data_IF_011299040379
#
_entry.id   IF_011299040379
#
_cell.length_a   1.000
_cell.length_b   1.000
_cell.length_c   1.000
_cell.angle_alpha   90.00
_cell.angle_beta   90.00
_cell.angle_gamma   90.00
#
_symmetry.space_group_name_H-M   'P 1'
#
loop_
_entity.id
_entity.type
_entity.pdbx_description
1 polymer ?
#
# COMPACT_ATOMS: atom_id res chain seq x y z
N UNK A 1 22.60 7.87 -2.66
CA UNK A 1 21.52 8.61 -2.14
C UNK A 1 20.37 7.20 -2.65
N UNK A 2 19.47 6.69 -1.80
CA UNK A 2 18.50 5.65 -2.11
C UNK A 2 17.05 6.73 -2.80
N UNK A 3 16.61 6.17 -3.29
CA UNK A 3 15.11 6.27 -4.20
C UNK A 3 14.08 6.35 -3.19
N UNK A 4 13.70 7.38 -2.51
CA UNK A 4 12.00 7.33 -1.65
C UNK A 4 11.19 7.15 -2.63
N UNK A 5 10.38 5.56 -2.32
CA UNK A 5 9.24 5.51 -2.80
C UNK A 5 7.84 5.33 -1.86
N UNK A 6 7.04 5.05 -1.83
CA UNK A 6 5.66 5.17 -1.09
C UNK A 6 4.79 3.86 -1.59
N UNK A 7 4.37 2.76 -0.74
CA UNK A 7 3.15 1.98 -1.33
C UNK A 7 1.92 2.67 -0.76
N UNK A 8 1.08 3.01 -1.61
CA UNK A 8 -0.26 3.49 -1.75
C UNK A 8 -1.00 3.36 -2.56
N UNK A 9 -2.49 3.16 -2.12
CA UNK A 9 -3.58 2.93 -3.14
C UNK A 9 -4.38 4.20 -3.33
N UNK A 10 -4.29 4.60 -4.45
CA UNK A 10 -5.41 5.65 -4.86
C UNK A 10 -6.28 5.54 -6.09
N UNK A 11 -7.15 5.75 -6.32
CA UNK A 11 -7.86 5.24 -7.51
C UNK A 11 -7.59 5.31 -8.68
N UNK A 12 -7.53 4.47 -9.41
CA UNK A 12 -7.21 4.56 -11.11
C UNK A 12 -5.59 5.27 -11.66
N UNK A 13 -4.34 4.73 -10.26
CA UNK A 13 -3.09 4.99 -9.83
C UNK A 13 -2.89 3.70 -9.80
N UNK A 14 -1.00 3.56 -10.21
CA UNK A 14 -0.68 2.13 -9.51
C UNK A 14 -0.18 2.38 -7.87
N UNK A 15 -0.12 1.24 -7.36
CA UNK A 15 0.20 1.61 -6.04
C UNK A 15 1.48 1.84 -5.33
N UNK A 16 2.52 2.28 -6.36
CA UNK A 16 3.61 2.61 -6.14
C UNK A 16 3.89 4.50 -6.59
N UNK A 17 4.52 5.52 -5.79
CA UNK A 17 4.46 6.30 -5.47
C UNK A 17 6.04 6.78 -4.99
N UNK A 18 6.38 7.96 -5.98
CA UNK A 18 7.78 8.78 -5.41
C UNK A 18 7.40 9.70 -4.41
N UNK A 19 7.81 9.60 -3.13
CA UNK A 19 7.70 10.46 -1.54
C UNK A 19 8.26 11.79 -2.06
N UNK A 20 9.60 11.74 -2.97
CA UNK A 20 9.82 13.62 -3.11
C UNK A 20 9.50 14.40 -4.14
N UNK A 21 8.97 13.21 -5.42
CA UNK A 21 8.16 13.59 -6.45
C UNK A 21 6.76 13.30 -6.37
N UNK A 22 6.13 13.94 -7.08
CA UNK A 22 4.39 13.30 -7.09
C UNK A 22 4.34 12.52 -8.50
N UNK A 23 5.26 11.64 -8.57
CA UNK A 23 5.23 10.64 -9.62
C UNK A 23 4.66 9.17 -9.55
N UNK A 24 3.80 8.82 -10.11
CA UNK A 24 2.94 7.62 -10.00
C UNK A 24 3.97 6.30 -10.57
N UNK A 25 4.61 5.28 -10.60
CA UNK A 25 5.30 4.58 -10.87
C UNK A 25 4.54 3.22 -11.12
N UNK A 26 4.96 2.99 -12.37
CA UNK A 26 4.54 1.43 -12.57
C UNK A 26 5.69 0.52 -12.00
N UNK A 27 5.02 -0.45 -11.00
CA UNK A 27 5.38 -1.81 -10.64
C UNK A 27 6.43 -2.40 -11.84
N UNK A 28 6.22 -2.67 -13.01
CA UNK A 28 6.81 -3.30 -14.25
C UNK A 28 8.60 -2.12 -14.27
N UNK A 29 8.62 -0.81 -13.99
CA UNK A 29 9.39 0.05 -14.21
C UNK A 29 11.01 0.16 -13.47
N UNK A 30 10.30 -0.89 -11.85
CA UNK A 30 11.39 -1.27 -10.67
C UNK A 30 11.77 -3.19 -10.65
N UNK A 31 12.83 -3.07 -10.22
CA UNK A 31 13.62 -4.35 -10.57
C UNK A 31 12.66 -5.38 -9.60
N UNK A 32 11.64 -5.41 -9.58
CA UNK A 32 10.52 -6.52 -9.01
C UNK A 32 10.29 -7.67 -9.29
N UNK A 33 10.02 -8.92 -9.15
CA UNK A 33 9.73 -10.01 -9.26
C UNK A 33 8.08 -9.88 -9.90
N UNK A 34 8.36 -11.05 -11.14
CA UNK A 34 6.60 -11.04 -11.86
C UNK A 34 5.40 -11.26 -10.59
N UNK A 35 5.93 -11.89 -9.36
CA UNK A 35 4.51 -12.29 -8.42
C UNK A 35 4.56 -10.76 -7.60
N UNK A 36 5.58 -10.48 -7.34
CA UNK A 36 5.49 -9.18 -6.77
C UNK A 36 4.69 -8.10 -7.43
N UNK A 37 4.27 -8.14 -8.59
CA UNK A 37 3.66 -7.02 -9.35
C UNK A 37 2.84 -7.40 -9.53
N UNK A 38 2.16 -9.14 -9.97
CA UNK A 38 0.98 -9.34 -10.06
C UNK A 38 0.28 -8.80 -8.79
N UNK A 39 1.02 -8.89 -7.27
CA UNK A 39 0.23 -9.16 -6.13
C UNK A 39 -0.47 -7.38 -6.18
N UNK A 40 0.80 -6.65 -6.03
CA UNK A 40 0.72 -5.16 -6.17
C UNK A 40 -0.75 -4.60 -7.59
N UNK A 41 -0.74 -5.08 -8.57
CA UNK A 41 -1.85 -4.80 -9.43
C UNK A 41 -2.62 -5.32 -8.95
N UNK A 42 -3.03 -6.37 -8.30
CA UNK A 42 -4.24 -7.00 -7.79
C UNK A 42 -4.63 -6.65 -6.71
N UNK A 43 -3.69 -5.91 -5.42
CA UNK A 43 -4.02 -4.99 -4.61
C UNK A 43 -4.76 -3.72 -4.67
N UNK A 44 -4.15 -3.16 -5.68
CA UNK A 44 -5.01 -2.03 -6.46
C UNK A 44 -6.32 -1.82 -6.97
N UNK A 45 -6.32 -3.33 -7.30
CA UNK A 45 -7.61 -3.46 -7.95
C UNK A 45 -8.70 -3.47 -6.98
N UNK A 46 -8.41 -4.67 -6.32
CA UNK A 46 -9.03 -4.43 -5.06
C UNK A 46 -9.48 -3.00 -4.67
N UNK A 47 -8.65 -2.40 -4.08
CA UNK A 47 -8.56 -1.11 -4.04
C UNK A 47 -9.90 0.12 -4.85
N UNK A 48 -9.53 -0.17 -6.31
CA UNK A 48 -10.24 0.66 -7.47
C UNK A 48 -12.11 0.12 -7.38
N UNK A 49 -11.98 -1.59 -7.21
CA UNK A 49 -13.39 -1.70 -7.22
C UNK A 49 -14.35 -1.46 -5.51
N UNK A 50 -13.84 -0.86 -4.63
CA UNK A 50 -14.17 -0.53 -3.97
C UNK A 50 -15.06 0.73 -4.32
N UNK A 51 -14.47 1.72 -5.60
CA UNK A 51 -15.43 2.57 -5.91
C UNK A 51 -16.57 3.14 -6.22
N UNK A 52 -17.56 3.43 -5.75
CA UNK A 52 -18.71 4.02 -5.56
C UNK A 52 -18.89 4.78 -6.88
N UNK A 53 -19.14 4.07 -7.79
CA UNK A 53 -19.20 5.03 -9.00
C UNK A 53 -20.34 5.66 -9.54
N UNK A 54 -21.39 5.73 -8.61
CA UNK A 54 -22.93 6.57 -9.40
C UNK A 54 -22.55 8.26 -7.51
N UNK A 55 -21.73 7.88 -6.45
CA UNK A 55 -21.04 8.29 -5.69
C UNK A 55 -19.98 8.09 -4.51
N UNK A 56 -19.10 8.76 -5.33
CA UNK A 56 -17.70 8.47 -4.64
C UNK A 56 -17.70 8.77 -3.31
N UNK A 57 -18.03 9.62 -2.56
CA UNK A 57 -18.13 9.85 -1.02
C UNK A 57 -18.27 8.58 -0.46
N UNK A 58 -19.31 7.83 -1.12
CA UNK A 58 -19.77 6.35 -0.46
C UNK A 58 -19.14 5.45 -0.77
N UNK A 59 -17.63 5.42 -1.14
CA UNK A 59 -16.67 4.36 -1.62
C UNK A 59 -16.28 3.21 -0.50
N UNK A 60 -16.88 2.36 -0.31
CA UNK A 60 -15.97 1.90 0.91
C UNK A 60 -15.87 0.00 0.63
N UNK A 61 -14.90 -0.55 1.82
CA UNK A 61 -15.18 -2.08 1.37
C UNK A 61 -16.62 -2.64 1.69
N UNK A 62 -17.02 -3.95 0.95
CA UNK A 62 -18.26 -4.41 1.23
C UNK A 62 -18.44 -5.02 2.77
N UNK A 63 -17.00 -5.28 3.59
CA UNK A 63 -17.35 -5.87 5.15
C UNK A 63 -16.13 -5.35 5.50
N UNK A 64 -15.96 -5.28 6.92
CA UNK A 64 -14.73 -5.54 7.95
C UNK A 64 -13.48 -6.49 7.12
N UNK A 65 -13.97 -7.70 6.83
CA UNK A 65 -13.20 -9.26 6.75
C UNK A 65 -12.01 -8.04 5.49
N UNK A 66 -12.76 -8.05 4.06
CA UNK A 66 -12.46 -7.20 2.83
C UNK A 66 -11.13 -6.31 3.41
N UNK A 67 -12.31 -5.14 4.08
CA UNK A 67 -10.79 -4.61 4.83
C UNK A 67 -9.52 -4.25 5.34
N UNK A 68 -9.83 -5.60 6.37
CA UNK A 68 -8.73 -6.40 6.96
C UNK A 68 -8.07 -6.93 6.25
N UNK A 69 -8.44 -8.13 5.31
CA UNK A 69 -7.67 -8.72 3.99
C UNK A 69 -6.72 -7.47 3.05
N UNK A 70 -7.03 -6.55 2.69
CA UNK A 70 -6.71 -5.37 2.15
C UNK A 70 -5.50 -4.91 2.59
N UNK A 71 -5.68 -4.80 4.22
CA UNK A 71 -5.13 -3.86 4.82
C UNK A 71 -3.82 -4.82 5.48
N UNK A 72 -4.24 -6.54 5.23
CA UNK A 72 -3.13 -7.03 5.38
C UNK A 72 -2.03 -7.27 4.56
N UNK A 73 -3.31 -7.48 2.90
CA UNK A 73 -2.06 -7.30 1.95
C UNK A 73 -1.04 -6.67 1.88
N UNK A 74 -1.42 -5.37 1.60
CA UNK A 74 -0.93 -4.43 1.31
C UNK A 74 0.71 -4.38 2.38
N UNK A 75 0.27 -4.39 4.05
CA UNK A 75 1.80 -4.64 4.72
C UNK A 75 2.67 -5.99 4.27
N UNK A 76 2.10 -6.65 4.09
CA UNK A 76 2.69 -8.56 3.13
C UNK A 76 3.56 -7.36 2.05
N UNK A 77 2.60 -7.10 1.29
CA UNK A 77 3.46 -6.40 -0.28
C UNK A 77 4.70 -5.43 0.34
N UNK A 78 4.38 -4.59 1.17
CA UNK A 78 5.42 -3.37 1.62
C UNK A 78 6.88 -4.24 2.37
N UNK A 79 6.43 -5.25 2.58
CA UNK A 79 7.40 -6.37 3.41
C UNK A 79 8.25 -6.82 2.11
N UNK A 80 7.68 -7.41 1.23
CA UNK A 80 8.46 -7.75 -0.05
C UNK A 80 8.82 -7.02 -0.74
N UNK A 81 8.44 -5.42 -0.44
CA UNK A 81 9.32 -4.67 -1.30
C UNK A 81 10.44 -4.01 -0.75
N UNK A 82 10.38 -4.17 0.38
CA UNK A 82 11.39 -3.55 1.54
C UNK A 82 12.77 -4.89 1.27
N UNK A 83 12.60 -6.00 0.47
CA UNK A 83 13.32 -6.85 0.19
C UNK A 83 13.70 -6.99 -1.37
N UNK A 84 13.01 -6.55 -1.46
CA UNK A 84 13.28 -6.78 -3.31
C UNK A 84 14.37 -5.29 -4.02
N UNK A 85 13.69 -4.18 -2.82
CA UNK A 85 14.54 -3.02 -3.57
C UNK A 85 15.44 -2.26 -2.55
N UNK A 86 15.60 -3.08 -1.65
CA UNK A 86 16.75 -3.32 -0.93
C UNK A 86 18.38 -3.66 -1.95
N UNK A 87 19.62 -2.38 -1.64
CA UNK A 87 19.78 -1.10 -0.95
C UNK A 87 19.21 -0.30 -1.35
N UNK A 88 18.81 -0.31 -2.78
CA UNK A 88 18.57 1.13 -3.59
C UNK A 88 17.82 1.53 -3.44
N UNK A 89 16.64 1.21 -2.72
CA UNK A 89 15.37 2.16 -2.30
C UNK A 89 15.02 2.03 -1.21
N UNK A 90 14.44 2.91 -0.47
CA UNK A 90 13.76 3.30 0.57
C UNK A 90 12.37 3.22 0.53
N UNK A 91 11.41 2.13 1.59
CA UNK A 91 10.31 1.70 1.15
C UNK A 91 9.24 2.31 1.97
N UNK A 92 8.47 3.05 1.35
CA UNK A 92 7.52 3.66 3.14
C UNK A 92 6.15 3.19 2.75
N UNK A 93 5.25 2.88 4.03
CA UNK A 93 3.66 2.70 3.57
C UNK A 93 2.73 3.68 3.90
N UNK A 94 1.97 4.16 3.19
CA UNK A 94 0.83 5.01 3.43
C UNK A 94 -0.26 4.65 3.60
N UNK A 95 -1.23 4.83 4.81
CA UNK A 95 -2.32 4.55 4.75
C UNK A 95 -3.29 5.15 5.75
N UNK A 96 -4.00 5.75 5.53
CA UNK A 96 -5.48 6.87 6.44
C UNK A 96 -4.38 8.64 6.58
N UNK A 97 -3.62 8.94 5.42
CA UNK A 97 -3.00 9.96 5.84
C UNK A 97 -1.62 10.12 6.55
N UNK A 98 -1.09 8.46 7.09
CA UNK A 98 0.00 8.50 7.42
C UNK A 98 0.99 7.43 6.95
N UNK A 99 2.13 7.93 6.85
CA UNK A 99 3.49 7.47 6.26
C UNK A 99 4.01 6.44 7.49
N UNK A 100 4.40 5.04 7.23
CA UNK A 100 4.76 4.33 8.06
C UNK A 100 6.26 3.92 7.31
N UNK A 101 7.53 3.70 8.04
CA UNK A 101 9.20 3.69 7.64
C UNK A 101 9.52 2.34 7.75
N UNK A 102 8.68 1.79 8.96
CA UNK A 102 8.92 0.43 9.28
C UNK A 102 7.84 -0.44 9.96
N UNK A 103 8.03 -1.73 9.07
CA UNK A 103 6.50 -2.80 9.54
C UNK A 103 5.90 -2.55 11.27
N UNK A 104 7.61 -2.26 11.85
CA UNK A 104 6.61 -2.40 13.39
C UNK A 104 6.21 -1.25 14.02
N UNK A 105 6.06 0.05 12.96
CA UNK A 105 5.18 1.17 13.34
C UNK A 105 3.76 0.84 13.43
N UNK A 106 3.02 -0.15 12.31
CA UNK A 106 1.91 -0.55 11.95
C UNK A 106 1.61 -1.40 13.31
N UNK A 107 2.35 -2.17 13.78
CA UNK A 107 2.08 -3.03 14.90
C UNK A 107 1.69 -2.46 16.35
N UNK A 108 2.54 -1.15 16.62
CA UNK A 108 2.08 -0.76 17.72
C UNK A 108 0.72 -0.16 17.66
N UNK A 109 0.69 0.41 16.64
CA UNK A 109 -1.03 1.24 16.56
C UNK A 109 -1.98 0.49 16.57
N UNK A 110 -2.01 -1.71 16.17
CA UNK A 110 -3.17 -1.92 15.84
C UNK A 110 -3.26 -2.69 17.55
N UNK A 111 -1.93 -3.21 18.12
CA UNK A 111 -2.17 -3.48 19.94
C UNK A 111 -3.00 -1.99 20.56
N UNK A 112 -2.57 -0.65 20.84
CA UNK A 112 -3.12 0.14 20.61
C UNK A 112 -4.58 0.02 20.87
N UNK A 113 -4.84 0.48 19.86
CA UNK A 113 -6.71 0.66 19.28
C UNK A 113 -7.56 -0.77 19.96
N UNK A 114 -6.43 -2.35 19.74
CA UNK A 114 -6.94 -3.22 20.57
C UNK A 114 -7.28 -3.24 22.46
N UNK A 115 -6.79 -2.45 22.65
CA UNK A 115 -6.71 -2.26 24.33
C UNK A 115 -7.42 -1.18 24.86
N UNK A 116 -8.32 -0.43 23.99
CA UNK A 116 -9.19 0.53 24.09
C UNK A 116 -10.85 -0.02 24.35
N UNK A 117 -10.85 -0.91 25.02
CA UNK A 117 -12.28 -1.53 25.15
C UNK A 117 -12.87 -1.27 26.76
#
# INVERSE_FOLDING_TARGET
MAIRIKLWADYGSYPLWGVDEIDNIAPEELPLSQATIQRLNAWQDTYDKTLNQDYPPLSDFPNQQAEMDFKQEGISLWKQLLLELAPDYEVFYQNEGQLFRHPKEITKKYTVQKITV
#
